data_IF_700673417709
#
_entry.id   IF_700673417709
#
_cell.length_a   1.000
_cell.length_b   1.000
_cell.length_c   1.000
_cell.angle_alpha   90.00
_cell.angle_beta   90.00
_cell.angle_gamma   90.00
#
_symmetry.space_group_name_H-M   'P 1'
#
loop_
_entity.id
_entity.type
_entity.pdbx_description
1 polymer ?
#
# COMPACT_ATOMS: atom_id res chain seq x y z
N UNK A 1 -20.27 -18.03 -14.35
CA UNK A 1 -19.00 -18.92 -14.44
C UNK A 1 -19.72 -20.07 -15.05
N UNK A 2 -19.77 -20.37 -16.59
CA UNK A 2 -19.93 -21.93 -17.03
C UNK A 2 -19.07 -22.56 -17.49
N UNK A 3 -18.62 -24.00 -16.55
CA UNK A 3 -18.17 -24.72 -16.43
C UNK A 3 -18.45 -26.40 -17.30
N UNK A 4 -17.31 -27.14 -17.50
CA UNK A 4 -18.14 -28.48 -18.25
C UNK A 4 -16.82 -29.34 -17.96
N UNK A 5 -17.71 -30.45 -17.25
CA UNK A 5 -16.45 -31.72 -17.65
C UNK A 5 -17.29 -33.03 -18.14
N UNK A 6 -16.42 -33.39 -19.41
CA UNK A 6 -17.26 -34.62 -20.00
C UNK A 6 -17.15 -35.97 -19.42
N UNK A 7 -16.61 -36.15 -18.31
CA UNK A 7 -16.84 -37.30 -17.51
C UNK A 7 -16.65 -36.94 -16.06
N UNK A 8 -16.54 -36.98 -14.68
CA UNK A 8 -16.73 -37.53 -13.43
C UNK A 8 -14.86 -37.26 -13.44
N UNK A 9 -13.69 -38.24 -14.14
CA UNK A 9 -12.44 -38.14 -14.20
C UNK A 9 -12.40 -36.70 -14.41
N UNK A 10 -12.80 -36.11 -15.72
CA UNK A 10 -12.13 -34.63 -16.00
C UNK A 10 -12.34 -33.73 -14.75
N UNK A 11 -13.48 -34.06 -14.56
CA UNK A 11 -13.52 -33.24 -12.69
C UNK A 11 -12.44 -33.35 -12.02
N UNK A 12 -12.18 -34.40 -11.65
CA UNK A 12 -11.21 -35.31 -10.23
C UNK A 12 -9.34 -34.67 -11.03
N UNK A 13 -9.53 -34.79 -12.43
CA UNK A 13 -8.33 -34.01 -12.81
C UNK A 13 -8.24 -32.60 -12.52
N UNK A 14 -9.28 -31.72 -12.60
CA UNK A 14 -9.10 -30.64 -12.36
C UNK A 14 -8.74 -30.46 -11.13
N UNK A 15 -9.87 -31.07 -9.76
CA UNK A 15 -10.03 -31.28 -8.09
C UNK A 15 -8.18 -31.11 -7.96
N UNK A 16 -7.54 -32.37 -8.81
CA UNK A 16 -6.07 -32.43 -7.91
C UNK A 16 -5.51 -31.39 -8.66
N UNK A 17 -5.82 -30.42 -9.69
CA UNK A 17 -5.36 -29.15 -10.12
C UNK A 17 -5.42 -27.72 -9.35
N UNK A 18 -3.87 -28.09 -8.29
CA UNK A 18 -4.19 -26.86 -7.14
C UNK A 18 -3.82 -25.37 -8.01
N UNK A 19 -4.66 -24.21 -7.79
CA UNK A 19 -4.34 -22.89 -8.17
C UNK A 19 -3.83 -22.05 -7.83
N UNK A 20 -2.41 -21.55 -7.98
CA UNK A 20 -2.18 -20.42 -7.58
C UNK A 20 -2.57 -19.49 -7.25
N UNK A 21 -2.11 -17.84 -6.58
CA UNK A 21 -2.48 -16.87 -6.38
C UNK A 21 -1.96 -15.66 -7.08
N UNK A 22 -1.19 -16.41 -8.72
CA UNK A 22 -1.37 -15.87 -9.71
C UNK A 22 -1.58 -16.14 -10.93
N UNK A 23 -1.91 -15.74 -11.70
CA UNK A 23 -2.98 -15.77 -13.12
C UNK A 23 -1.68 -16.62 -13.79
N UNK A 24 -1.70 -17.60 -14.70
CA UNK A 24 -1.27 -18.10 -15.58
C UNK A 24 -1.18 -17.62 -16.84
N UNK A 25 -1.98 -16.87 -17.27
CA UNK A 25 -1.99 -15.78 -18.49
C UNK A 25 -2.00 -14.56 -18.43
N UNK A 26 -1.69 -14.19 -17.69
CA UNK A 26 -0.99 -12.88 -17.88
C UNK A 26 0.24 -12.44 -16.30
N UNK A 27 0.39 -13.43 -15.06
CA UNK A 27 1.20 -12.94 -14.14
C UNK A 27 0.30 -11.76 -13.14
N UNK A 28 -0.98 -11.68 -13.20
CA UNK A 28 -1.80 -10.46 -12.51
C UNK A 28 -2.41 -11.62 -11.55
N UNK A 29 -2.51 -10.70 -9.84
CA UNK A 29 -3.19 -11.71 -8.88
C UNK A 29 -4.37 -12.15 -8.98
N UNK A 30 -4.72 -13.54 -7.98
CA UNK A 30 -5.91 -13.89 -8.37
C UNK A 30 -6.57 -13.59 -6.82
N UNK A 31 -8.05 -12.42 -6.73
CA UNK A 31 -8.27 -12.43 -5.84
C UNK A 31 -9.09 -13.29 -5.45
N UNK A 32 -10.20 -13.77 -4.33
CA UNK A 32 -11.54 -14.08 -4.30
C UNK A 32 -12.75 -13.35 -4.01
N UNK A 33 -13.62 -13.99 -5.30
CA UNK A 33 -14.86 -13.11 -5.07
C UNK A 33 -15.77 -14.49 -5.18
N UNK A 34 -17.41 -13.82 -4.96
CA UNK A 34 -18.42 -14.85 -5.20
C UNK A 34 -18.36 -14.64 -6.64
N UNK A 35 -19.47 -15.73 -6.95
CA UNK A 35 -20.04 -15.74 -8.70
C UNK A 35 -20.83 -16.97 -8.60
N UNK A 36 -21.68 -16.60 -9.41
CA UNK A 36 -22.59 -17.17 -9.86
C UNK A 36 -22.04 -18.44 -10.70
N UNK A 37 -22.38 -19.66 -9.97
CA UNK A 37 -21.39 -21.16 -11.25
C UNK A 37 -22.17 -22.41 -11.44
N UNK A 38 -22.55 -22.56 -12.76
CA UNK A 38 -23.32 -23.70 -13.17
C UNK A 38 -22.06 -24.53 -13.29
N UNK A 39 -21.89 -25.76 -12.86
CA UNK A 39 -20.77 -26.67 -13.61
C UNK A 39 -21.78 -27.90 -13.95
N UNK A 40 -21.32 -28.29 -15.29
CA UNK A 40 -21.98 -29.56 -15.63
C UNK A 40 -20.67 -30.85 -16.07
N UNK A 41 -21.24 -31.80 -14.83
CA UNK A 41 -20.41 -32.78 -15.61
C UNK A 41 -21.29 -34.32 -15.80
N UNK A 42 -20.72 -34.99 -16.96
CA UNK A 42 -21.73 -35.60 -17.52
C UNK A 42 -22.90 -35.04 -18.20
N UNK A 43 -24.28 -35.75 -17.61
CA UNK A 43 -25.47 -35.77 -17.57
C UNK A 43 -25.75 -34.59 -16.10
N UNK A 44 -25.46 -33.86 -15.44
CA UNK A 44 -25.54 -33.39 -14.36
C UNK A 44 -25.26 -32.13 -14.13
N UNK A 45 -26.29 -31.31 -13.79
CA UNK A 45 -25.56 -30.07 -14.25
C UNK A 45 -26.52 -29.26 -12.52
N UNK A 46 -25.07 -28.64 -11.93
CA UNK A 46 -24.93 -28.24 -10.79
C UNK A 46 -25.17 -26.81 -10.52
N UNK A 47 -25.72 -25.90 -10.12
CA UNK A 47 -26.13 -25.01 -9.88
C UNK A 47 -25.69 -23.90 -8.56
N UNK A 48 -24.75 -23.26 -8.34
CA UNK A 48 -24.37 -22.43 -7.36
C UNK A 48 -24.20 -20.80 -7.52
N UNK A 49 -25.53 -20.28 -6.67
CA UNK A 49 -26.12 -19.07 -6.89
C UNK A 49 -24.97 -18.11 -6.12
N UNK A 50 -24.17 -18.73 -5.41
CA UNK A 50 -23.08 -18.06 -4.23
C UNK A 50 -21.80 -19.13 -4.29
N UNK A 51 -21.08 -19.05 -5.35
CA UNK A 51 -19.43 -19.67 -4.84
C UNK A 51 -18.37 -19.03 -5.40
N UNK A 52 -17.27 -19.06 -4.43
CA UNK A 52 -16.32 -18.73 -4.13
C UNK A 52 -15.42 -19.19 -5.47
N UNK A 53 -14.65 -18.25 -6.39
CA UNK A 53 -13.75 -18.17 -7.23
C UNK A 53 -12.60 -17.38 -6.96
N UNK A 54 -11.52 -17.97 -8.20
CA UNK A 54 -10.38 -16.84 -7.94
C UNK A 54 -10.27 -16.44 -9.18
N UNK A 55 -10.27 -14.97 -9.22
CA UNK A 55 -10.58 -14.21 -10.39
C UNK A 55 -9.16 -13.14 -10.36
N UNK A 56 -8.76 -13.33 -11.59
CA UNK A 56 -7.04 -12.09 -11.92
C UNK A 56 -7.61 -10.85 -11.96
N UNK A 57 -7.43 -10.00 -11.20
CA UNK A 57 -7.78 -9.22 -11.06
C UNK A 57 -7.38 -8.16 -12.55
N UNK A 58 -6.05 -8.66 -13.55
CA UNK A 58 -5.95 -8.16 -14.48
C UNK A 58 -6.63 -8.35 -15.70
N UNK A 59 -6.75 -9.50 -16.17
CA UNK A 59 -7.24 -10.70 -17.26
C UNK A 59 -8.80 -10.73 -16.80
N UNK A 60 -9.73 -10.97 -15.68
CA UNK A 60 -10.62 -11.42 -15.28
C UNK A 60 -10.70 -13.01 -15.68
N UNK A 61 -9.91 -13.77 -16.28
CA UNK A 61 -9.50 -15.24 -16.15
C UNK A 61 -9.75 -15.34 -14.57
N UNK A 62 -10.82 -16.36 -14.54
CA UNK A 62 -11.39 -17.44 -13.28
C UNK A 62 -11.24 -18.66 -13.29
N UNK A 63 -10.95 -19.21 -12.45
CA UNK A 63 -10.72 -20.58 -11.78
C UNK A 63 -11.54 -20.84 -10.62
N UNK A 64 -11.87 -22.47 -10.02
CA UNK A 64 -12.24 -22.70 -9.25
C UNK A 64 -11.08 -23.17 -8.21
N UNK A 65 -11.29 -22.44 -6.84
CA UNK A 65 -10.17 -22.70 -5.71
C UNK A 65 -10.58 -23.91 -4.74
N UNK A 66 -8.98 -24.78 -4.59
CA UNK A 66 -9.69 -26.35 -3.66
C UNK A 66 -10.82 -26.66 -3.41
N UNK A 67 -11.01 -25.64 -2.36
CA UNK A 67 -12.18 -26.03 -1.18
C UNK A 67 -13.34 -25.96 -2.42
N UNK A 68 -13.76 -24.60 -2.94
CA UNK A 68 -15.17 -24.58 -3.95
C UNK A 68 -14.83 -26.53 -4.86
N UNK A 69 -14.11 -26.65 -5.38
CA UNK A 69 -13.71 -27.89 -6.03
C UNK A 69 -14.53 -28.85 -4.89
N UNK A 70 -13.74 -28.80 -3.90
CA UNK A 70 -14.29 -30.00 -2.26
C UNK A 70 -15.86 -30.06 -2.44
N UNK A 71 -16.04 -28.52 -2.57
CA UNK A 71 -17.64 -28.57 -2.38
C UNK A 71 -18.54 -28.54 -3.51
N UNK A 72 -18.18 -28.65 -5.00
CA UNK A 72 -18.79 -29.69 -6.07
C UNK A 72 -18.60 -31.04 -6.05
N UNK A 73 -17.57 -31.29 -5.45
CA UNK A 73 -17.44 -33.47 -5.39
C UNK A 73 -18.60 -33.64 -4.55
N UNK A 74 -18.74 -33.20 -3.42
CA UNK A 74 -20.05 -33.22 -2.27
C UNK A 74 -21.33 -33.15 -2.69
N UNK A 75 -21.35 -32.22 -3.63
CA UNK A 75 -22.49 -32.27 -4.36
C UNK A 75 -22.94 -33.16 -5.65
N UNK A 76 -21.47 -33.46 -6.17
CA UNK A 76 -21.93 -34.52 -7.13
C UNK A 76 -22.59 -35.79 -6.72
N UNK A 77 -21.33 -35.94 -5.55
CA UNK A 77 -22.16 -37.44 -5.12
C UNK A 77 -23.15 -37.45 -4.69
N UNK A 78 -24.01 -36.34 -3.64
CA UNK A 78 -25.23 -36.13 -3.33
C UNK A 78 -26.28 -36.21 -4.42
N UNK A 79 -25.61 -35.92 -5.86
CA UNK A 79 -26.51 -36.03 -6.57
C UNK A 79 -26.81 -37.41 -7.17
N UNK A 80 -26.16 -37.66 -7.05
CA UNK A 80 -25.66 -39.69 -7.75
C UNK A 80 -26.60 -40.20 -6.80
N UNK A 81 -26.63 -40.00 -5.44
CA UNK A 81 -27.16 -40.99 -4.43
C UNK A 81 -28.63 -40.79 -4.21
N UNK A 82 -28.88 -39.59 -4.77
CA UNK A 82 -30.51 -38.93 -5.05
C UNK A 82 -30.86 -39.28 -6.03
N UNK A 83 -30.32 -39.84 -7.42
CA UNK A 83 -30.65 -39.70 -8.38
C UNK A 83 -31.01 -38.79 -9.02
N UNK A 84 -30.84 -37.15 -8.73
CA UNK A 84 -31.07 -36.21 -9.26
C UNK A 84 -30.28 -35.90 -10.42
N UNK A 85 -30.37 -34.94 -11.44
CA UNK A 85 -29.73 -34.85 -12.73
C UNK A 85 -29.68 -32.83 -12.92
N UNK A 86 -30.80 -32.34 -12.07
CA UNK A 86 -30.07 -30.76 -11.86
C UNK A 86 -30.34 -30.53 -10.51
N UNK A 87 -29.75 -29.41 -10.09
CA UNK A 87 -29.84 -29.53 -8.52
C UNK A 87 -29.00 -27.97 -8.60
N UNK A 88 -29.84 -27.14 -7.70
CA UNK A 88 -29.47 -26.32 -7.08
C UNK A 88 -28.85 -26.05 -5.24
N UNK A 89 -27.45 -25.54 -5.57
CA UNK A 89 -26.20 -25.80 -4.18
C UNK A 89 -26.69 -24.29 -3.51
N UNK A 90 -26.96 -23.89 -2.52
CA UNK A 90 -26.96 -22.56 -1.73
C UNK A 90 -26.09 -22.92 0.22
N UNK A 91 -25.14 -21.84 -0.09
CA UNK A 91 -24.48 -22.62 1.11
C UNK A 91 -25.24 -22.59 2.54
N UNK A 92 -25.48 -22.94 3.36
CA UNK A 92 -25.69 -22.89 4.73
C UNK A 92 -24.84 -21.54 5.43
N UNK A 93 -26.44 -20.98 6.20
CA UNK A 93 -25.44 -19.90 7.12
C UNK A 93 -24.46 -20.71 8.44
N UNK A 94 -23.66 -21.73 7.88
CA UNK A 94 -22.66 -22.39 8.75
C UNK A 94 -21.81 -21.48 8.83
N UNK A 95 -21.14 -21.09 9.90
CA UNK A 95 -19.65 -20.51 10.22
C UNK A 95 -19.10 -21.11 11.46
N UNK A 96 -18.01 -21.81 10.42
CA UNK A 96 -16.89 -22.28 11.42
C UNK A 96 -16.49 -21.52 12.10
N UNK A 97 -15.91 -21.46 13.32
CA UNK A 97 -14.86 -20.76 14.12
C UNK A 97 -13.38 -21.39 15.03
N UNK A 98 -12.48 -20.98 14.77
CA UNK A 98 -11.40 -21.79 14.76
C UNK A 98 -11.12 -21.54 16.44
N UNK A 99 -9.81 -22.32 16.76
CA UNK A 99 -9.72 -22.03 18.68
C UNK A 99 -9.30 -20.81 18.37
N UNK A 100 -8.71 -20.08 17.84
CA UNK A 100 -8.01 -18.75 18.06
C UNK A 100 -9.19 -17.39 18.32
N UNK A 101 -8.50 -15.92 18.94
CA UNK A 101 -9.83 -15.66 19.52
C UNK A 101 -10.73 -15.73 20.08
N UNK A 102 -11.17 -16.82 20.30
CA UNK A 102 -13.11 -17.68 20.89
C UNK A 102 -13.41 -16.60 21.89
N UNK A 103 -12.74 -16.18 22.82
CA UNK A 103 -13.89 -15.23 23.68
C UNK A 103 -13.76 -13.90 22.77
N UNK A 104 -13.02 -13.26 22.18
CA UNK A 104 -13.20 -11.86 21.41
C UNK A 104 -14.46 -12.27 20.01
N UNK A 105 -14.58 -12.99 19.54
CA UNK A 105 -15.33 -14.00 18.66
C UNK A 105 -15.54 -13.32 17.51
N UNK A 106 -13.81 -12.33 16.63
CA UNK A 106 -13.85 -11.96 15.95
C UNK A 106 -14.81 -11.95 14.54
N UNK A 107 -15.71 -11.62 13.74
CA UNK A 107 -16.07 -11.60 12.54
C UNK A 107 -14.76 -12.06 11.33
N UNK A 108 -14.95 -13.31 10.59
CA UNK A 108 -13.93 -13.57 9.74
C UNK A 108 -14.82 -14.65 8.73
N UNK A 109 -14.39 -14.76 7.29
CA UNK A 109 -14.89 -15.89 6.95
C UNK A 109 -13.74 -17.20 7.03
N UNK A 110 -14.06 -18.39 7.56
CA UNK A 110 -13.20 -19.63 7.24
C UNK A 110 -13.16 -19.81 6.02
N UNK A 111 -14.05 -19.37 5.01
CA UNK A 111 -13.87 -20.15 3.52
C UNK A 111 -12.64 -19.61 3.26
N UNK A 112 -12.21 -17.96 3.31
CA UNK A 112 -10.74 -17.29 3.31
C UNK A 112 -9.52 -18.48 3.54
N UNK A 113 -9.41 -19.02 4.66
CA UNK A 113 -8.55 -19.80 5.22
C UNK A 113 -8.64 -21.00 4.28
N UNK A 114 -9.60 -21.76 3.35
CA UNK A 114 -9.44 -22.70 2.92
C UNK A 114 -9.51 -22.17 1.28
N UNK A 115 -10.07 -21.39 0.56
CA UNK A 115 -10.21 -20.85 -0.67
C UNK A 115 -8.63 -19.85 -1.18
N UNK A 116 -8.28 -19.24 -0.82
CA UNK A 116 -7.31 -17.89 -0.54
C UNK A 116 -6.31 -19.00 -0.86
N UNK A 117 -5.11 -19.13 -1.78
CA UNK A 117 -3.98 -19.96 -2.10
C UNK A 117 -3.01 -19.88 -0.72
N UNK A 118 -2.43 -20.86 -0.36
CA UNK A 118 -1.67 -21.23 0.49
C UNK A 118 -2.37 -20.79 2.21
N UNK A 119 -3.02 -20.73 2.25
CA UNK A 119 -3.81 -20.06 3.65
C UNK A 119 -3.85 -21.36 4.40
N UNK A 120 -4.59 -22.39 3.45
CA UNK A 120 -4.59 -23.84 4.90
C UNK A 120 -3.64 -24.66 4.67
N UNK A 121 -2.22 -24.63 3.93
CA UNK A 121 -1.24 -25.16 4.29
C UNK A 121 -0.08 -24.58 5.18
N UNK A 122 -0.43 -24.86 6.26
CA UNK A 122 0.09 -24.12 7.50
C UNK A 122 0.95 -25.44 8.35
N UNK A 123 2.86 -25.56 7.97
CA UNK A 123 2.77 -26.65 8.62
C UNK A 123 3.79 -25.95 9.95
N UNK A 124 3.52 -24.24 9.92
CA UNK A 124 4.87 -23.68 11.23
C UNK A 124 3.54 -23.96 12.35
N UNK A 125 2.09 -23.64 12.48
CA UNK A 125 1.29 -23.57 13.62
C UNK A 125 0.70 -25.08 13.55
N UNK A 126 0.71 -25.69 14.87
CA UNK A 126 0.02 -27.14 14.98
C UNK A 126 -1.54 -26.76 14.96
N UNK A 127 -1.99 -25.75 14.89
CA UNK A 127 -3.80 -25.65 14.91
C UNK A 127 -4.24 -24.51 13.77
N UNK A 128 -5.30 -25.31 13.30
CA UNK A 128 -6.38 -24.54 12.28
C UNK A 128 -6.54 -23.69 12.25
N UNK A 129 -6.07 -22.46 11.47
CA UNK A 129 -7.21 -21.28 11.07
C UNK A 129 -5.98 -20.01 11.49
N UNK A 130 -4.94 -20.51 11.93
CA UNK A 130 -3.72 -19.29 11.85
C UNK A 130 -4.12 -18.24 10.97
N UNK A 131 -3.76 -18.49 10.06
CA UNK A 131 -3.59 -18.19 8.65
C UNK A 131 -4.78 -17.05 8.44
N UNK A 132 -6.20 -17.19 8.86
CA UNK A 132 -7.32 -17.03 8.89
C UNK A 132 -7.54 -15.35 8.48
N UNK A 133 -7.83 -14.13 7.20
CA UNK A 133 -7.76 -13.21 7.28
C UNK A 133 -8.57 -12.98 8.08
N UNK A 134 -8.74 -11.77 8.81
CA UNK A 134 -9.40 -10.72 10.02
C UNK A 134 -9.57 -9.37 9.53
N UNK A 135 -10.49 -9.13 9.36
CA UNK A 135 -10.83 -7.46 8.64
C UNK A 135 -11.12 -6.25 9.55
N UNK A 136 -11.25 -5.28 9.52
CA UNK A 136 -11.16 -3.82 10.37
C UNK A 136 -11.65 -2.71 9.33
N UNK A 137 -12.51 -1.73 9.95
CA UNK A 137 -11.92 -0.33 9.56
C UNK A 137 -10.19 -0.21 9.89
N UNK A 138 -9.61 0.79 8.33
CA UNK A 138 -8.39 1.68 9.34
C UNK A 138 -8.18 2.45 10.19
N UNK A 139 -9.48 2.74 10.21
CA UNK A 139 -9.73 3.68 11.66
C UNK A 139 -8.80 3.06 13.24
N UNK A 140 -9.20 1.98 12.93
CA UNK A 140 -8.78 0.92 14.66
C UNK A 140 -7.01 1.32 15.03
N UNK A 141 -6.41 2.12 13.77
CA UNK A 141 -5.12 2.37 14.17
C UNK A 141 -4.84 3.57 14.71
N UNK A 142 -6.11 4.51 14.17
CA UNK A 142 -5.88 5.88 15.12
C UNK A 142 -5.49 5.62 16.62
N UNK A 143 -6.22 4.79 17.43
CA UNK A 143 -5.99 4.29 19.07
C UNK A 143 -4.24 4.16 18.73
N UNK A 144 -3.62 2.76 18.14
CA UNK A 144 -2.52 2.52 18.66
C UNK A 144 -1.86 3.49 17.85
N UNK A 145 -1.93 4.29 17.40
CA UNK A 145 -0.71 5.66 16.92
C UNK A 145 -0.82 6.53 17.73
N UNK A 146 -2.10 6.77 18.75
CA UNK A 146 -2.61 8.32 19.72
C UNK A 146 -1.49 7.38 21.08
N UNK A 147 -1.82 6.32 21.50
CA UNK A 147 -0.95 6.33 22.30
C UNK A 147 0.22 5.77 22.55
N UNK A 148 1.17 5.97 22.97
CA UNK A 148 2.48 5.80 23.09
C UNK A 148 3.30 4.89 23.50
N UNK A 149 2.60 3.68 24.26
CA UNK A 149 2.76 2.85 24.62
C UNK A 149 2.85 1.60 23.53
N UNK A 150 2.59 1.84 22.01
CA UNK A 150 2.31 1.44 21.19
C UNK A 150 3.48 1.82 19.89
N UNK A 151 3.53 1.11 19.56
CA UNK A 151 4.45 1.39 17.79
C UNK A 151 3.93 0.63 16.62
N UNK A 152 3.63 1.80 15.68
CA UNK A 152 2.72 1.28 14.79
C UNK A 152 3.73 1.88 13.56
N UNK A 153 4.04 0.78 12.52
CA UNK A 153 4.80 1.30 11.31
C UNK A 153 4.38 1.13 10.10
N UNK A 154 4.17 1.22 9.26
CA UNK A 154 3.91 1.51 7.32
C UNK A 154 4.97 2.00 6.85
N UNK A 155 5.51 0.02 6.93
CA UNK A 155 6.84 0.61 5.86
C UNK A 155 6.66 0.23 4.46
N UNK A 156 5.74 -0.53 4.22
CA UNK A 156 5.22 -0.34 2.59
C UNK A 156 3.65 -0.26 2.45
N UNK A 157 3.11 -0.02 1.15
CA UNK A 157 2.08 0.51 0.95
C UNK A 157 0.84 -0.07 1.69
N UNK A 158 1.26 -1.08 1.86
CA UNK A 158 -0.14 -2.28 1.82
C UNK A 158 0.08 -3.36 3.59
N UNK A 159 1.24 -3.18 4.25
CA UNK A 159 2.22 -3.85 4.80
C UNK A 159 2.67 -3.10 6.01
N UNK A 160 2.65 -3.37 7.45
CA UNK A 160 3.35 -2.54 8.27
C UNK A 160 3.17 -3.34 9.57
N UNK A 161 3.81 -2.82 11.12
CA UNK A 161 3.28 -3.69 12.05
C UNK A 161 2.75 -3.33 13.29
N UNK A 162 2.03 -3.85 14.33
CA UNK A 162 1.95 -2.88 15.71
C UNK A 162 2.65 -3.56 16.47
N UNK A 163 3.85 -3.04 17.46
CA UNK A 163 3.95 -3.60 18.27
C UNK A 163 3.28 -2.82 19.60
N UNK A 164 3.13 -3.49 20.75
CA UNK A 164 3.36 -3.19 22.16
C UNK A 164 4.75 -2.95 23.04
N UNK A 165 4.97 -1.81 23.15
CA UNK A 165 6.22 -1.69 24.25
C UNK A 165 6.28 -2.27 25.09
N UNK A 166 7.30 -2.87 25.77
CA UNK A 166 7.72 -3.45 27.26
C UNK A 166 8.12 -2.35 28.20
N UNK A 167 7.14 -2.38 28.69
CA UNK A 167 7.32 -1.56 30.12
C UNK A 167 8.64 -1.69 30.89
N UNK A 168 8.90 -2.55 31.27
CA UNK A 168 10.15 -2.67 31.74
C UNK A 168 11.39 -2.53 31.20
N UNK A 169 11.23 -2.79 29.50
CA UNK A 169 12.68 -2.62 28.79
C UNK A 169 13.53 -3.47 28.72
N UNK A 170 12.83 -4.78 28.95
CA UNK A 170 13.65 -5.82 28.96
C UNK A 170 13.51 -6.39 27.12
N UNK A 171 12.73 -6.53 26.47
CA UNK A 171 12.16 -6.35 25.23
C UNK A 171 12.18 -5.34 24.57
N UNK A 172 12.13 -4.84 23.13
CA UNK A 172 11.53 -3.81 22.38
C UNK A 172 10.03 -3.78 22.74
N UNK A 173 9.53 -4.93 22.60
CA UNK A 173 7.92 -5.62 22.37
C UNK A 173 7.18 -6.39 23.36
N UNK A 174 6.03 -6.55 24.24
CA UNK A 174 5.45 -7.31 25.05
C UNK A 174 4.58 -8.40 23.63
N UNK A 175 4.35 -7.76 22.96
CA UNK A 175 4.35 -8.33 21.47
C UNK A 175 4.18 -7.57 20.23
N UNK A 176 4.70 -7.95 18.85
CA UNK A 176 4.46 -7.36 17.47
C UNK A 176 3.84 -8.09 16.62
N UNK A 177 2.59 -7.58 16.18
CA UNK A 177 2.10 -8.26 15.17
C UNK A 177 2.18 -7.34 13.71
N UNK A 178 1.98 -8.74 12.71
CA UNK A 178 2.00 -7.54 10.87
C UNK A 178 0.71 -7.47 10.79
N UNK A 179 0.21 -6.86 10.43
CA UNK A 179 -0.70 -6.05 9.07
C UNK A 179 -0.38 -5.76 7.97
N UNK A 180 -1.84 -6.12 7.12
CA UNK A 180 -1.82 -5.80 5.72
C UNK A 180 -3.34 -4.49 5.53
N UNK A 181 -3.13 -4.14 4.46
CA UNK A 181 -4.37 -3.09 3.28
C UNK A 181 -4.63 -4.18 2.62
N UNK A 182 -5.97 -4.36 2.34
CA UNK A 182 -6.45 -4.67 1.26
C UNK A 182 -6.64 -4.11 0.16
N UNK A 183 -7.18 -4.09 -0.90
CA UNK A 183 -7.31 -3.26 -1.97
C UNK A 183 -8.78 -2.16 -1.67
N UNK A 184 -9.53 -2.55 -0.92
CA UNK A 184 -10.44 -2.17 -0.52
C UNK A 184 -10.01 -0.85 0.72
N UNK A 185 -9.14 -1.07 1.38
CA UNK A 185 -8.36 0.07 2.23
C UNK A 185 -8.72 -0.56 3.67
N UNK A 186 -8.75 -2.05 3.53
CA UNK A 186 -9.78 -3.02 5.02
C UNK A 186 -8.10 -3.08 5.51
N UNK A 187 -8.04 -2.76 7.15
CA UNK A 187 -7.02 -3.37 7.88
C UNK A 187 -7.40 -4.76 7.77
N UNK A 188 -6.00 -6.02 7.56
CA UNK A 188 -6.50 -6.95 7.77
C UNK A 188 -5.29 -7.93 8.86
N UNK A 189 -5.48 -8.81 9.44
CA UNK A 189 -4.23 -9.43 10.23
C UNK A 189 -4.90 -10.79 10.32
N UNK A 190 -3.86 -11.45 10.37
CA UNK A 190 -4.14 -13.25 10.57
C UNK A 190 -4.51 -13.32 11.96
N UNK A 191 -5.73 -14.12 12.01
CA UNK A 191 -6.65 -14.40 13.27
C UNK A 191 -5.27 -15.19 14.48
N UNK A 192 -4.41 -15.63 13.86
CA UNK A 192 -3.72 -16.43 15.04
C UNK A 192 -2.43 -15.24 15.77
N UNK A 193 -2.28 -14.32 14.78
CA UNK A 193 -1.17 -13.13 15.61
C UNK A 193 -2.39 -12.48 16.28
N UNK A 194 -3.72 -11.66 15.88
CA UNK A 194 -4.43 -11.24 16.56
C UNK A 194 -4.51 -12.03 18.40
N UNK A 195 -4.46 -13.36 18.40
CA UNK A 195 -4.89 -14.25 19.40
C UNK A 195 -2.99 -14.35 20.48
N UNK A 196 -2.60 -13.86 19.80
CA UNK A 196 -0.93 -13.02 20.67
C UNK A 196 -0.95 -11.58 20.98
N UNK A 197 -2.07 -11.15 21.13
CA UNK A 197 -1.99 -9.51 21.45
C UNK A 197 -2.54 -9.88 23.06
N UNK A 198 -2.90 -9.21 23.88
CA UNK A 198 -3.36 -8.60 24.96
C UNK A 198 -4.91 -8.68 24.98
N UNK A 199 -5.31 -9.23 25.98
CA UNK A 199 -7.26 -9.08 25.53
C UNK A 199 -7.52 -7.26 26.02
N UNK A 200 -6.67 -6.27 26.11
CA UNK A 200 -7.08 -4.80 25.75
C UNK A 200 -7.16 -4.77 24.40
N UNK A 201 -6.16 -4.48 23.88
CA UNK A 201 -5.82 -4.72 22.06
C UNK A 201 -6.26 -5.24 21.52
N UNK A 202 -6.75 -6.75 21.66
CA UNK A 202 -7.79 -7.80 21.13
C UNK A 202 -9.15 -6.86 20.99
N UNK A 203 -9.54 -6.72 22.18
CA UNK A 203 -11.09 -5.43 22.64
C UNK A 203 -11.32 -4.30 21.75
N UNK A 204 -10.29 -3.36 21.62
CA UNK A 204 -9.72 -2.12 20.49
C UNK A 204 -10.28 -2.56 19.61
N UNK A 205 -9.59 -3.68 18.89
CA UNK A 205 -9.63 -3.78 17.63
C UNK A 205 -11.25 -4.33 17.35
N UNK A 206 -11.82 -5.10 18.20
CA UNK A 206 -12.76 -5.85 17.88
C UNK A 206 -14.05 -5.07 17.84
N UNK A 207 -14.22 -3.49 18.48
CA UNK A 207 -14.78 -2.20 18.14
C UNK A 207 -14.83 -2.07 16.11
N UNK A 208 -13.91 -2.21 16.00
CA UNK A 208 -13.78 -1.99 14.17
C UNK A 208 -13.86 -3.59 13.43
N UNK A 209 -14.05 -4.48 13.99
CA UNK A 209 -14.26 -5.72 12.78
C UNK A 209 -15.57 -5.75 11.99
N UNK A 210 -15.09 -5.38 10.82
CA UNK A 210 -15.85 -5.75 9.67
C UNK A 210 -15.84 -7.06 8.97
N UNK A 211 -17.15 -7.42 8.18
CA UNK A 211 -17.17 -8.83 7.59
C UNK A 211 -15.65 -8.74 6.28
N UNK A 212 -15.58 -9.89 6.20
CA UNK A 212 -14.42 -10.08 4.96
C UNK A 212 -15.21 -9.91 3.61
N UNK A 213 -14.18 -9.24 2.75
CA UNK A 213 -14.24 -8.72 1.68
C UNK A 213 -13.92 -9.98 0.55
N UNK A 214 -12.71 -11.34 1.27
CA UNK A 214 -11.79 -12.11 0.55
C UNK A 214 -10.95 -11.26 -0.17
N UNK A 215 -10.55 -10.11 0.13
CA UNK A 215 -9.20 -9.53 -0.71
C UNK A 215 -8.09 -9.70 -0.13
N UNK A 216 -7.35 -9.87 -0.15
CA UNK A 216 -5.82 -9.53 0.45
C UNK A 216 -4.67 -10.29 -0.36
N UNK A 217 -5.02 -10.69 -1.42
CA UNK A 217 -3.80 -11.48 -2.22
C UNK A 217 -2.94 -10.00 -2.62
N UNK A 218 -3.87 -9.64 -3.45
CA UNK A 218 -2.97 -8.45 -4.23
C UNK A 218 -2.65 -7.36 -3.05
N UNK A 219 -1.68 -8.04 -2.38
CA UNK A 219 -1.10 -6.96 -1.25
C UNK A 219 0.55 -7.03 -0.58
N UNK A 220 1.00 -6.17 -0.99
CA UNK A 220 2.24 -6.54 -0.52
C UNK A 220 2.67 -7.76 1.36
N UNK A 221 1.41 -7.40 1.81
CA UNK A 221 1.25 -8.01 2.96
C UNK A 221 1.02 -9.51 2.88
N UNK A 222 0.39 -9.98 2.23
CA UNK A 222 -0.04 -11.12 1.57
C UNK A 222 1.39 -11.46 0.95
N UNK A 223 2.06 -10.86 -0.37
CA UNK A 223 3.00 -11.15 -1.07
C UNK A 223 4.16 -11.50 0.09
N UNK A 224 4.45 -10.66 1.24
CA UNK A 224 5.63 -10.83 1.89
C UNK A 224 5.37 -11.99 2.57
N UNK A 225 4.33 -12.37 3.21
CA UNK A 225 4.53 -13.36 4.56
C UNK A 225 4.10 -14.69 3.47
N UNK A 226 3.39 -14.46 2.65
CA UNK A 226 3.33 -16.24 1.93
C UNK A 226 4.00 -16.21 0.85
N UNK A 227 4.38 -15.36 0.10
CA UNK A 227 5.45 -15.75 -1.30
C UNK A 227 6.68 -14.93 -0.48
N UNK A 228 7.75 -14.96 0.40
CA UNK A 228 8.49 -14.12 0.85
C UNK A 228 8.59 -13.12 -0.69
N UNK A 229 7.98 -12.52 -1.20
CA UNK A 229 8.43 -11.31 -1.35
C UNK A 229 8.58 -9.80 -0.84
N UNK A 230 10.15 -9.58 -1.01
CA UNK A 230 10.03 -8.35 -0.23
C UNK A 230 9.42 -7.00 -1.02
N UNK A 231 8.73 -6.22 0.09
CA UNK A 231 8.24 -5.01 0.14
C UNK A 231 8.91 -4.48 -0.14
N UNK A 232 8.74 -3.33 -0.92
CA UNK A 232 8.66 -1.67 -0.99
C UNK A 232 8.43 -0.80 -0.10
N UNK A 233 9.14 0.21 0.29
CA UNK A 233 9.00 1.13 1.50
C UNK A 233 8.06 2.03 0.68
N UNK A 234 7.41 2.43 2.15
CA UNK A 234 6.53 3.51 1.22
C UNK A 234 7.07 4.66 0.29
N UNK A 235 6.07 5.31 -0.24
CA UNK A 235 6.53 6.38 -1.42
C UNK A 235 7.48 7.74 -0.90
N UNK A 236 6.63 8.00 0.54
CA UNK A 236 7.46 9.22 1.31
C UNK A 236 8.94 8.72 1.38
N UNK A 237 8.99 7.25 1.90
CA UNK A 237 10.87 7.09 2.51
C UNK A 237 11.46 6.84 0.82
N UNK A 238 10.86 6.18 -0.24
CA UNK A 238 11.61 6.37 -1.59
C UNK A 238 11.58 7.68 -2.07
N UNK A 239 11.61 8.63 -1.84
CA UNK A 239 11.29 9.94 -2.31
C UNK A 239 13.01 10.31 -1.60
N UNK A 240 13.23 10.27 -0.22
CA UNK A 240 14.55 10.36 0.49
C UNK A 240 15.36 9.29 -0.25
N UNK A 241 15.10 8.41 -0.43
CA UNK A 241 16.11 7.46 -1.23
C UNK A 241 16.53 7.83 -2.44
N UNK A 242 15.62 8.12 -2.69
CA UNK A 242 15.81 9.09 -4.39
C UNK A 242 17.13 10.29 -4.12
N UNK A 243 16.11 11.28 -3.17
CA UNK A 243 17.31 12.41 -2.96
C UNK A 243 19.09 12.19 -2.65
N UNK A 244 18.99 10.83 -1.62
CA UNK A 244 20.19 10.71 -1.33
C UNK A 244 21.12 10.33 -2.31
N UNK A 245 20.30 9.11 -3.40
CA UNK A 245 20.82 8.55 -4.50
C UNK A 245 21.11 10.05 -5.67
N UNK A 246 20.58 10.76 -5.77
CA UNK A 246 21.00 11.73 -6.83
C UNK A 246 21.98 12.72 -6.21
N UNK A 247 21.86 12.95 -4.70
CA UNK A 247 23.36 13.25 -4.20
C UNK A 247 24.64 12.99 -4.45
N UNK A 248 24.50 11.55 -4.29
CA UNK A 248 25.28 10.32 -4.86
C UNK A 248 26.29 10.96 -5.97
N UNK A 249 25.23 10.51 -6.97
CA UNK A 249 25.41 10.73 -8.23
C UNK A 249 26.14 11.93 -8.89
N UNK A 250 25.96 13.32 -7.98
CA UNK A 250 26.16 14.28 -8.58
C UNK A 250 27.88 14.31 -7.75
N UNK A 251 27.66 14.16 -6.72
CA UNK A 251 29.05 13.81 -5.77
C UNK A 251 29.96 12.77 -6.78
N UNK A 252 29.44 11.80 -6.78
CA UNK A 252 30.29 11.27 -8.39
C UNK A 252 30.85 11.59 -9.47
N UNK A 253 29.85 11.91 -9.99
CA UNK A 253 30.07 12.58 -11.42
C UNK A 253 30.65 14.15 -11.36
N UNK A 254 30.38 15.35 -10.95
CA UNK A 254 31.28 16.22 -10.57
C UNK A 254 32.04 16.75 -9.02
N UNK A 255 32.38 15.61 -8.15
CA UNK A 255 32.47 15.52 -6.98
C UNK A 255 32.16 17.07 -6.20
N UNK A 256 30.90 17.35 -6.30
CA UNK A 256 29.99 18.18 -5.83
C UNK A 256 29.56 18.00 -4.89
N UNK A 257 29.30 17.54 -3.08
CA UNK A 257 28.68 17.88 -2.13
C UNK A 257 27.14 18.31 -2.16
N UNK A 258 26.14 18.12 -2.47
CA UNK A 258 25.19 18.64 -2.72
C UNK A 258 24.15 18.82 -0.97
N UNK A 259 24.37 17.75 0.01
CA UNK A 259 24.14 17.36 1.17
C UNK A 259 24.45 18.92 1.99
N UNK A 260 22.99 18.63 3.01
CA UNK A 260 22.72 19.93 4.14
C UNK A 260 22.47 19.61 5.28
N UNK A 261 22.87 20.19 6.68
CA UNK A 261 22.49 19.50 7.66
C UNK A 261 21.88 18.67 7.87
N UNK A 262 22.98 17.34 7.83
CA UNK A 262 22.21 15.76 7.62
C UNK A 262 21.78 15.33 9.09
N UNK A 263 22.39 15.39 9.90
CA UNK A 263 21.71 15.65 11.08
C UNK A 263 20.20 15.93 11.41
N UNK A 264 20.20 17.31 11.02
CA UNK A 264 18.64 17.89 11.27
C UNK A 264 17.75 17.54 10.48
N UNK A 265 18.60 17.10 9.26
CA UNK A 265 17.74 16.34 8.12
C UNK A 265 16.96 15.01 8.30
N UNK A 266 18.24 14.23 9.03
CA UNK A 266 17.70 12.96 9.64
C UNK A 266 16.63 12.51 10.69
N UNK A 267 17.07 14.11 11.48
CA UNK A 267 15.84 13.98 12.43
C UNK A 267 14.31 14.34 12.10
N UNK A 268 14.44 15.38 10.86
CA UNK A 268 12.98 15.13 10.30
C UNK A 268 12.11 13.96 9.70
N UNK A 269 13.65 13.59 8.63
CA UNK A 269 12.75 12.40 8.07
C UNK A 269 12.13 11.15 8.69
N UNK A 270 12.67 11.18 10.12
CA UNK A 270 11.39 10.47 10.64
C UNK A 270 10.60 10.48 11.20
N UNK A 271 9.96 11.87 10.96
CA UNK A 271 8.61 12.80 11.23
C UNK A 271 7.87 12.23 9.93
N UNK A 272 8.31 12.03 9.14
CA UNK A 272 8.11 11.72 7.70
C UNK A 272 7.56 10.20 7.60
N UNK A 273 6.26 10.14 8.13
CA UNK A 273 5.63 8.89 7.79
C UNK A 273 4.24 9.12 6.94
N UNK A 274 3.24 7.84 6.47
CA UNK A 274 2.14 8.27 6.02
C UNK A 274 0.89 8.53 6.77
N UNK A 275 0.22 9.70 6.72
CA UNK A 275 -0.76 10.07 7.64
C UNK A 275 -1.99 8.95 7.52
N UNK A 276 -2.40 8.78 8.37
CA UNK A 276 -3.90 7.50 8.66
C UNK A 276 -5.40 8.79 8.51
N UNK A 277 -5.09 9.49 8.65
CA UNK A 277 -6.47 10.38 8.50
C UNK A 277 -5.89 11.97 8.41
N UNK A 278 -6.24 12.31 7.01
CA UNK A 278 -5.92 13.22 5.82
C UNK A 278 -6.77 14.81 6.73
N UNK A 279 -6.52 15.34 7.62
CA UNK A 279 -6.35 16.73 7.78
C UNK A 279 -5.69 17.58 7.76
N UNK A 280 -5.57 18.98 7.50
CA UNK A 280 -4.47 20.18 7.69
C UNK A 280 -3.67 20.06 8.82
N UNK A 281 -4.05 19.71 9.93
CA UNK A 281 -3.15 18.92 10.76
C UNK A 281 -2.05 18.15 10.71
N UNK A 282 -2.48 17.03 10.31
CA UNK A 282 -2.26 15.94 10.37
C UNK A 282 -0.98 15.85 9.09
N UNK A 283 -1.58 16.60 7.96
CA UNK A 283 -0.63 16.61 6.99
C UNK A 283 0.54 18.02 7.11
N UNK A 284 0.25 18.77 7.40
CA UNK A 284 1.12 19.87 7.71
C UNK A 284 2.00 19.57 8.88
N UNK A 285 2.43 18.50 9.09
CA UNK A 285 3.92 17.70 10.23
C UNK A 285 4.25 17.09 8.93
N UNK A 286 3.39 16.43 8.19
CA UNK A 286 4.83 15.74 7.48
C UNK A 286 5.20 16.82 6.22
N UNK A 287 4.27 17.56 5.75
CA UNK A 287 4.74 18.60 4.64
C UNK A 287 5.57 19.60 5.23
N UNK A 288 5.75 19.92 6.49
CA UNK A 288 6.67 21.00 7.09
C UNK A 288 8.30 20.25 6.60
N UNK A 289 8.02 18.52 7.20
CA UNK A 289 9.21 17.80 7.49
C UNK A 289 9.86 17.37 6.01
N UNK A 290 9.00 17.33 4.60
CA UNK A 290 9.40 17.25 3.79
C UNK A 290 9.85 18.81 3.04
N UNK A 291 9.39 19.76 3.17
CA UNK A 291 10.03 21.44 2.84
C UNK A 291 11.63 21.23 3.26
N UNK A 292 11.82 21.10 5.14
CA UNK A 292 12.89 21.29 5.44
C UNK A 292 14.11 19.99 4.79
N UNK A 293 13.69 18.48 4.49
CA UNK A 293 14.36 17.72 3.95
C UNK A 293 14.73 17.79 2.62
N UNK A 294 13.61 18.26 1.63
CA UNK A 294 13.54 18.44 -0.08
C UNK A 294 14.34 19.74 -0.26
N UNK A 295 13.95 20.63 0.46
CA UNK A 295 14.23 22.27 0.03
C UNK A 295 15.70 23.13 0.90
N UNK A 296 15.40 22.89 2.46
CA UNK A 296 16.39 23.28 2.92
C UNK A 296 17.19 22.52 3.18
N UNK A 297 17.17 21.12 3.10
CA UNK A 297 18.42 20.16 3.07
C UNK A 297 19.38 20.01 1.70
N UNK A 298 19.40 20.85 1.11
CA UNK A 298 20.34 20.88 0.14
C UNK A 298 21.02 22.27 0.28
N UNK A 299 22.27 22.50 -0.33
CA UNK A 299 23.16 23.41 -0.20
C UNK A 299 23.30 24.18 -0.97
N UNK A 300 22.33 25.51 -1.15
CA UNK A 300 22.36 26.42 -2.22
C UNK A 300 23.48 26.73 -2.56
N UNK A 301 24.38 26.95 -1.58
CA UNK A 301 25.90 27.26 -2.24
C UNK A 301 26.10 26.35 -3.28
N UNK A 302 26.36 24.92 -2.78
CA UNK A 302 26.74 23.73 -3.70
C UNK A 302 26.33 23.73 -4.82
N UNK A 303 24.50 23.73 -4.90
CA UNK A 303 23.87 23.66 -5.98
C UNK A 303 24.23 24.72 -6.94
N UNK A 304 24.80 25.88 -6.30
CA UNK A 304 25.72 26.98 -7.72
C UNK A 304 26.69 26.68 -8.17
N UNK A 305 27.51 26.07 -7.24
CA UNK A 305 28.71 25.72 -7.78
C UNK A 305 28.56 24.61 -9.12
N UNK A 306 27.14 23.54 -8.75
CA UNK A 306 26.95 22.56 -9.71
C UNK A 306 26.11 23.18 -11.53
N UNK A 307 25.91 24.45 -10.90
CA UNK A 307 25.35 25.30 -12.18
C UNK A 307 26.05 25.91 -13.06
N UNK A 308 26.97 25.92 -12.54
CA UNK A 308 28.44 27.13 -12.97
C UNK A 308 29.06 26.01 -13.42
N UNK A 309 29.11 24.19 -13.23
CA UNK A 309 29.76 23.42 -14.14
C UNK A 309 29.20 22.46 -14.90
N UNK A 310 27.92 22.95 -14.97
CA UNK A 310 26.94 22.86 -16.33
C UNK A 310 26.11 23.97 -17.13
N UNK A 311 26.86 24.91 -16.57
CA UNK A 311 26.75 26.47 -17.50
C UNK A 311 27.41 27.23 -18.09
N UNK A 312 28.58 27.19 -19.24
CA UNK A 312 29.00 28.06 -19.65
C UNK A 312 28.88 29.35 -18.83
N UNK A 313 30.31 30.34 -18.89
CA UNK A 313 30.05 31.91 -18.55
C UNK A 313 28.63 32.57 -19.50
N UNK A 314 28.97 32.36 -20.72
CA UNK A 314 27.94 33.02 -21.45
C UNK A 314 26.44 32.54 -21.31
N UNK A 315 25.95 31.60 -21.06
CA UNK A 315 24.95 30.86 -20.59
C UNK A 315 24.18 31.22 -19.56
N UNK A 316 24.97 31.66 -18.22
CA UNK A 316 24.66 32.26 -17.04
C UNK A 316 23.97 33.38 -16.97
N UNK A 317 22.37 32.81 -16.24
CA UNK A 317 21.95 34.44 -16.07
C UNK A 317 22.94 35.19 -14.85
N UNK A 318 22.38 36.44 -15.65
CA UNK A 318 22.92 37.53 -14.34
C UNK A 318 22.50 37.45 -12.85
N UNK A 319 21.26 36.99 -12.39
CA UNK A 319 20.85 37.13 -11.16
C UNK A 319 21.55 35.17 -10.70
N UNK A 320 21.57 34.44 -11.11
CA UNK A 320 21.96 33.42 -10.52
C UNK A 320 22.40 33.50 -9.11
N UNK A 321 23.51 33.84 -8.66
CA UNK A 321 23.78 34.38 -7.34
C UNK A 321 22.90 34.13 -6.33
N UNK A 322 21.76 35.15 -6.57
CA UNK A 322 20.91 35.37 -5.95
C UNK A 322 19.37 34.03 -5.56
N UNK A 323 19.53 33.22 -6.25
CA UNK A 323 18.83 32.23 -6.32
C UNK A 323 19.05 31.19 -5.10
N UNK A 324 17.67 30.65 -4.91
CA UNK A 324 17.47 29.59 -3.76
C UNK A 324 17.45 27.59 -4.52
N UNK A 325 17.03 26.92 -3.54
CA UNK A 325 17.21 25.98 -3.97
C UNK A 325 16.71 24.93 -4.70
N UNK A 326 15.25 25.85 -4.86
CA UNK A 326 14.40 24.73 -5.56
C UNK A 326 14.25 26.07 -7.15
N UNK A 327 14.95 26.92 -7.18
CA UNK A 327 15.20 27.52 -8.53
C UNK A 327 16.20 27.10 -9.10
N UNK A 328 17.03 26.60 -8.67
CA UNK A 328 18.45 26.26 -8.59
C UNK A 328 18.35 24.87 -8.83
N UNK A 329 17.85 24.09 -8.50
CA UNK A 329 17.40 22.53 -8.51
C UNK A 329 17.05 22.35 -9.94
N UNK A 330 15.68 23.44 -10.47
CA UNK A 330 15.04 23.70 -11.87
C UNK A 330 15.69 23.79 -12.83
N UNK A 331 16.93 24.98 -12.81
CA UNK A 331 17.72 24.98 -13.66
C UNK A 331 18.65 24.07 -14.06
N UNK A 332 19.24 23.07 -13.07
CA UNK A 332 20.04 21.99 -12.87
C UNK A 332 19.47 20.69 -14.10
N UNK A 333 17.73 20.34 -13.56
CA UNK A 333 16.68 19.90 -14.39
C UNK A 333 16.80 20.06 -15.93
N UNK A 334 16.44 21.77 -16.03
CA UNK A 334 16.66 21.86 -17.57
C UNK A 334 17.60 21.68 -18.02
N UNK A 335 19.05 21.82 -17.66
CA UNK A 335 20.09 21.66 -18.66
C UNK A 335 20.27 19.99 -18.28
N UNK A 336 20.16 19.31 -17.44
CA UNK A 336 19.92 17.75 -17.76
C UNK A 336 18.64 17.23 -18.67
N UNK A 337 18.07 17.55 -18.92
CA UNK A 337 16.82 17.74 -20.03
C UNK A 337 17.26 17.89 -21.28
N UNK A 338 18.39 18.85 -21.98
CA UNK A 338 19.20 19.34 -22.53
C UNK A 338 19.33 17.85 -23.63
N UNK A 339 18.72 18.04 -24.81
CA UNK A 339 18.75 16.75 -25.63
C UNK A 339 17.83 15.51 -25.73
N UNK A 340 16.68 15.93 -25.05
CA UNK A 340 16.12 14.60 -24.88
C UNK A 340 14.06 15.30 -25.28
N UNK A 341 14.42 16.23 -25.78
CA UNK A 341 13.64 17.11 -26.22
C UNK A 341 12.41 18.10 -25.71
N UNK A 342 11.30 17.97 -26.04
CA UNK A 342 10.24 18.49 -25.28
C UNK A 342 9.23 17.61 -24.57
N UNK A 343 10.05 16.13 -24.21
CA UNK A 343 8.97 15.33 -23.47
C UNK A 343 9.17 15.77 -22.01
N UNK A 344 9.93 16.66 -21.27
CA UNK A 344 9.59 16.32 -20.05
C UNK A 344 9.00 18.09 -19.81
N UNK A 345 8.04 17.93 -19.21
CA UNK A 345 7.86 19.56 -18.88
C UNK A 345 8.28 19.78 -17.28
N UNK A 346 9.41 20.43 -17.43
CA UNK A 346 9.92 20.88 -16.28
C UNK A 346 9.62 21.97 -15.38
N UNK A 347 8.74 23.05 -15.76
CA UNK A 347 7.54 23.45 -14.97
C UNK A 347 6.65 22.94 -13.87
N UNK A 348 6.03 22.02 -14.82
CA UNK A 348 4.99 21.17 -14.11
C UNK A 348 5.85 20.46 -13.23
N UNK A 349 7.01 19.48 -13.58
CA UNK A 349 8.14 18.60 -12.88
C UNK A 349 8.42 19.35 -11.31
N UNK A 350 9.06 20.62 -11.76
CA UNK A 350 9.38 20.74 -10.77
C UNK A 350 8.50 21.89 -9.58
N UNK A 351 6.88 21.82 -9.89
CA UNK A 351 6.12 22.41 -9.38
C UNK A 351 5.59 22.09 -7.83
N UNK A 352 5.48 20.70 -7.53
CA UNK A 352 5.70 20.12 -5.89
C UNK A 352 6.65 20.75 -5.01
N UNK A 353 7.57 21.33 -5.56
CA UNK A 353 8.31 21.34 -4.13
C UNK A 353 8.35 22.89 -4.11
N UNK A 354 7.45 23.62 -4.90
CA UNK A 354 7.21 25.05 -4.44
C UNK A 354 5.59 24.68 -4.00
N UNK A 355 5.10 23.92 -4.40
CA UNK A 355 4.02 23.16 -3.18
C UNK A 355 3.99 23.25 -1.69
N UNK A 356 5.03 22.35 -1.80
CA UNK A 356 5.73 22.20 -0.09
C UNK A 356 6.21 23.48 0.49
N UNK A 357 6.27 24.47 -0.27
CA UNK A 357 6.98 25.51 0.71
C UNK A 357 5.51 26.59 0.87
N UNK A 358 4.72 26.31 -0.53
CA UNK A 358 3.35 27.14 -0.24
C UNK A 358 2.44 26.90 0.97
N UNK A 359 2.01 25.12 1.24
CA UNK A 359 2.12 24.33 2.44
C UNK A 359 2.79 25.25 3.54
N UNK A 360 4.00 25.28 3.61
CA UNK A 360 4.30 25.13 4.94
C UNK A 360 4.39 27.03 5.28
N UNK A 361 4.11 27.74 4.41
CA UNK A 361 4.09 29.17 4.41
C UNK A 361 2.18 29.25 5.23
N UNK A 362 1.73 28.87 4.67
CA UNK A 362 0.19 29.03 5.11
C UNK A 362 0.12 28.02 6.27
N UNK A 363 0.55 26.81 6.75
CA UNK A 363 0.56 26.55 8.17
C UNK A 363 1.82 26.94 9.17
N UNK A 364 2.64 27.43 8.85
CA UNK A 364 3.55 27.84 10.17
C UNK A 364 3.26 29.79 10.22
N UNK A 365 2.61 30.22 9.09
CA UNK A 365 2.89 31.93 9.43
C UNK A 365 1.47 32.45 9.23
N UNK A 366 1.50 33.85 10.08
CA UNK A 366 0.71 34.26 10.25
C UNK A 366 0.10 34.89 9.33
N UNK A 367 -0.98 34.79 8.32
CA UNK A 367 -1.46 35.29 7.60
C UNK A 367 -2.69 35.99 7.05
N UNK A 368 -2.66 37.00 6.57
CA UNK A 368 -3.69 37.67 6.21
C UNK A 368 -5.05 36.73 5.76
N UNK A 369 -6.17 37.04 5.62
CA UNK A 369 -7.47 35.90 5.17
C UNK A 369 -6.95 36.29 3.50
N UNK A 370 -6.59 37.65 2.87
CA UNK A 370 -6.44 37.26 1.45
C UNK A 370 -5.46 36.36 1.07
N UNK A 371 -4.37 36.55 1.82
CA UNK A 371 -3.24 35.77 1.47
C UNK A 371 -3.43 34.21 1.62
N UNK A 372 -3.78 33.40 2.78
CA UNK A 372 -4.73 32.45 2.61
C UNK A 372 -5.26 31.52 1.73
N UNK A 373 -6.44 32.48 1.32
CA UNK A 373 -7.24 32.10 0.48
C UNK A 373 -6.44 31.61 -1.04
N UNK A 374 -5.45 33.16 -1.29
CA UNK A 374 -4.60 33.10 -2.83
C UNK A 374 -4.10 31.59 -2.20
N UNK A 375 -3.30 31.41 -1.35
CA UNK A 375 -1.99 30.28 -1.33
C UNK A 375 -3.14 28.87 -1.42
N UNK A 376 -4.32 28.70 -0.77
CA UNK A 376 -4.96 27.52 -0.87
C UNK A 376 -5.52 27.55 -2.23
N UNK A 377 -6.07 28.78 -2.93
CA UNK A 377 -6.02 28.60 -4.82
C UNK A 377 -4.99 28.02 -5.61
N UNK A 378 -3.98 28.70 -4.95
CA UNK A 378 -2.76 28.10 -6.00
C UNK A 378 -2.02 26.75 -5.41
N UNK A 379 -2.93 26.09 -4.97
CA UNK A 379 -2.56 24.93 -4.53
C UNK A 379 -3.33 23.89 -5.08
N UNK A 380 -4.72 24.30 -4.92
CA UNK A 380 -6.02 23.97 -5.80
C UNK A 380 -5.95 23.43 -7.13
N UNK A 381 -5.37 24.89 -7.65
CA UNK A 381 -4.75 24.92 -9.42
C UNK A 381 -3.86 23.76 -10.10
N UNK A 382 -2.73 24.63 -8.83
CA UNK A 382 -1.65 23.68 -9.51
C UNK A 382 -1.55 22.15 -9.30
N UNK A 383 -2.34 21.16 -8.21
CA UNK A 383 -2.37 20.02 -8.17
C UNK A 383 -3.71 19.79 -8.83
N UNK A 384 -4.59 20.40 -9.54
CA UNK A 384 -5.49 19.96 -10.19
C UNK A 384 -6.99 19.53 -9.43
N UNK A 385 -6.86 19.45 -7.81
CA UNK A 385 -7.81 18.89 -7.27
C UNK A 385 -9.14 19.93 -7.16
N UNK A 386 -10.28 19.24 -6.86
CA UNK A 386 -11.55 20.11 -6.44
C UNK A 386 -11.62 21.38 -5.55
N UNK A 387 -10.96 21.35 -4.82
CA UNK A 387 -11.05 22.34 -3.61
C UNK A 387 -10.18 21.71 -2.39
N UNK A 388 -9.29 22.99 -1.34
CA UNK A 388 -8.80 22.73 -0.05
C UNK A 388 -8.99 21.56 1.01
N UNK A 389 -10.28 21.84 0.99
CA UNK A 389 -10.69 20.72 2.15
C UNK A 389 -10.56 19.14 1.75
N UNK A 390 -10.60 18.67 0.36
CA UNK A 390 -10.06 17.38 0.18
C UNK A 390 -8.28 16.81 0.60
N UNK A 391 -8.03 16.94 1.61
CA UNK A 391 -6.52 16.70 2.19
C UNK A 391 -5.78 15.68 1.30
N UNK A 392 -6.89 14.60 1.74
CA UNK A 392 -6.40 13.29 1.37
C UNK A 392 -5.66 13.16 -0.14
N UNK A 393 -6.98 14.10 -0.92
CA UNK A 393 -6.35 14.45 -2.48
C UNK A 393 -4.86 14.74 -2.92
N UNK A 394 -5.26 15.84 -2.28
CA UNK A 394 -3.97 17.18 -2.29
C UNK A 394 -2.55 16.28 -1.79
N UNK A 395 -2.87 16.01 -0.51
CA UNK A 395 -1.14 14.94 0.02
C UNK A 395 -1.33 13.62 -1.34
N UNK A 396 -1.95 13.31 -1.61
CA UNK A 396 -1.54 12.08 -2.04
C UNK A 396 -0.88 12.64 -3.99
N UNK A 397 -1.54 13.50 -4.27
CA UNK A 397 -1.01 14.14 -5.67
C UNK A 397 0.22 14.57 -5.34
N UNK A 398 0.42 15.65 -4.29
CA UNK A 398 1.80 16.10 -4.13
C UNK A 398 2.99 14.99 -3.78
N UNK A 399 2.63 13.88 -3.15
CA UNK A 399 3.51 13.25 -3.39
C UNK A 399 4.11 12.03 -3.90
N UNK A 400 2.97 11.61 -4.76
CA UNK A 400 3.23 10.62 -6.18
C UNK A 400 4.20 12.54 -7.39
N UNK A 401 3.98 13.46 -7.43
CA UNK A 401 4.19 13.80 -7.92
C UNK A 401 5.99 14.42 -7.54
N UNK A 402 6.01 14.51 -6.34
CA UNK A 402 7.44 14.63 -5.70
C UNK A 402 8.42 13.67 -5.82
N UNK A 403 7.38 12.15 -5.33
CA UNK A 403 8.20 11.41 -5.74
C UNK A 403 8.85 10.71 -7.65
N UNK A 404 8.37 11.50 -8.51
CA UNK A 404 8.56 12.17 -9.94
C UNK A 404 9.59 12.60 -9.93
N UNK A 405 9.24 13.79 -9.19
CA UNK A 405 10.69 14.60 -9.37
C UNK A 405 11.63 14.34 -9.17
N UNK A 406 11.99 13.37 -7.97
CA UNK A 406 13.29 12.92 -7.13
C UNK A 406 13.62 11.35 -8.14
N UNK A 407 12.28 10.72 -8.85
CA UNK A 407 12.97 9.41 -9.86
C UNK A 407 13.77 10.30 -11.32
N UNK A 408 13.04 11.29 -11.48
CA UNK A 408 13.90 12.11 -12.74
C UNK A 408 15.19 12.64 -12.44
N UNK A 409 14.98 13.18 -11.03
CA UNK A 409 16.80 13.95 -10.97
C UNK A 409 17.57 12.50 -10.70
N UNK A 410 17.38 11.54 -10.31
CA UNK A 410 18.30 10.02 -9.93
C UNK A 410 18.49 9.66 -11.29
N UNK A 411 17.53 9.81 -12.21
CA UNK A 411 17.70 9.23 -13.68
C UNK A 411 18.26 10.14 -14.58
N UNK A 412 17.95 11.47 -14.49
CA UNK A 412 19.01 12.00 -15.10
C UNK A 412 20.83 12.52 -14.79
N UNK A 413 20.73 12.21 -13.37
CA UNK A 413 21.83 12.81 -12.86
C UNK A 413 23.22 11.39 -13.01
N UNK A 414 22.52 10.14 -13.39
CA UNK A 414 23.80 9.10 -13.69
C UNK A 414 24.26 9.66 -15.41
#
# INVERSE_FOLDING_TARGET
>A
MDIRFSTYNDFLTEYQTYKLDKCSNCEGMRELIDDDVTVVIENRTLHFPELLVLCCNKCGDKCLPEYSKQIIDGAYKSMIEQEQFVGEFVSKSYKKKFEYCKEIDYKYDHKDYYNIPGLCYDEEHSTEGFLTPVYFDRKALIYFISVPDFEVDIFSETYGHIGKKDPEGVYIYDWDVPFGFNSNGKLVFWLGDLNYMDTQSQAILKGFNVDSDHLIVDSEFFQAQMNCTFSKPIIEKQILMNKDSFISNIKKKYNIDLAHLDEECSEHAKNIKRPLVFTEQSVSGVINAFDKVLVEGFNAGRLRELYEALYSENERDAQYGKWQSIRLIKEILLKFCNGIGNMIDVEKLISPLYILHDYRIYFDHLLSVDKQESTKAHIVATLGVQNFSEQEAIYLEEIDRLNKLFQYLVLLSK
#
